data_IF_612892735186
#
_entry.id   IF_612892735186
#
_cell.length_a   1.000
_cell.length_b   1.000
_cell.length_c   1.000
_cell.angle_alpha   90.00
_cell.angle_beta   90.00
_cell.angle_gamma   90.00
#
_symmetry.space_group_name_H-M   'P 1'
#
loop_
_entity.id
_entity.type
_entity.pdbx_description
1 polymer ?
#
# COMPACT_ATOMS: atom_id res chain seq x y z
N UNK A 1 -21.00 -16.13 8.75
CA UNK A 1 -19.63 -15.73 8.33
C UNK A 1 -19.91 -14.83 7.35
N UNK A 2 -19.51 -13.71 7.15
CA UNK A 2 -19.74 -12.47 5.96
C UNK A 2 -18.58 -13.03 4.98
N UNK A 3 -18.14 -13.29 4.00
CA UNK A 3 -17.02 -13.64 3.15
C UNK A 3 -16.97 -12.31 2.23
N UNK A 4 -15.51 -11.73 2.80
CA UNK A 4 -15.25 -10.48 1.62
C UNK A 4 -14.52 -10.90 0.44
N UNK A 5 -14.98 -10.17 -0.73
CA UNK A 5 -13.88 -10.17 -1.91
C UNK A 5 -12.49 -9.56 -1.63
N UNK A 6 -11.58 -9.66 -1.40
CA UNK A 6 -10.01 -8.57 -1.76
C UNK A 6 -9.67 -9.13 -2.95
N UNK A 7 -8.85 -7.73 -3.34
CA UNK A 7 -7.87 -7.77 -4.52
C UNK A 7 -6.52 -7.59 -3.75
N UNK A 8 -5.46 -8.96 -4.38
CA UNK A 8 -4.33 -8.39 -3.90
C UNK A 8 -3.52 -7.70 -4.87
N UNK A 9 -3.14 -6.47 -4.91
CA UNK A 9 -1.83 -6.23 -5.71
C UNK A 9 -0.47 -6.65 -5.47
N UNK A 10 0.14 -6.74 -6.57
CA UNK A 10 1.12 -7.87 -6.81
C UNK A 10 1.27 -9.14 -7.02
N UNK A 11 0.01 -9.72 -7.23
CA UNK A 11 -0.17 -11.03 -7.17
C UNK A 11 -1.22 -10.44 -8.67
N UNK A 12 -1.18 -12.31 -9.47
CA UNK A 12 -2.08 -12.44 -10.97
C UNK A 12 -3.64 -12.25 -10.72
N UNK A 13 -4.18 -11.09 -11.48
CA UNK A 13 -5.46 -10.29 -11.59
C UNK A 13 -6.45 -11.40 -11.17
N UNK A 14 -7.43 -11.00 -9.93
CA UNK A 14 -8.51 -11.56 -9.55
C UNK A 14 -8.94 -10.75 -8.32
N UNK A 15 -10.08 -11.49 -7.75
CA UNK A 15 -10.55 -10.78 -6.17
C UNK A 15 -10.23 -12.32 -5.74
N UNK A 16 -10.43 -13.00 -4.72
CA UNK A 16 -10.17 -13.61 -3.56
C UNK A 16 -10.75 -13.63 -2.49
N UNK A 17 -11.92 -14.86 -2.37
CA UNK A 17 -12.63 -14.49 -1.14
C UNK A 17 -11.83 -15.08 0.11
N UNK A 18 -12.05 -13.91 1.36
CA UNK A 18 -11.67 -13.93 2.50
C UNK A 18 -12.51 -14.27 3.38
N UNK A 19 -12.33 -14.75 4.56
CA UNK A 19 -12.61 -14.84 5.79
C UNK A 19 -12.84 -13.54 6.89
N UNK A 20 -13.81 -12.93 7.49
CA UNK A 20 -13.28 -12.04 8.19
C UNK A 20 -12.96 -12.23 9.65
N UNK A 21 -13.81 -13.65 10.35
CA UNK A 21 -13.97 -13.79 11.50
C UNK A 21 -13.58 -12.32 12.52
N UNK A 22 -15.23 -12.18 12.35
CA UNK A 22 -15.54 -10.96 13.14
C UNK A 22 -14.62 -9.91 13.30
N UNK A 23 -13.89 -9.36 12.43
CA UNK A 23 -12.51 -8.18 12.36
C UNK A 23 -12.74 -7.87 10.67
N UNK A 24 -13.13 -6.16 10.46
CA UNK A 24 -13.01 -6.41 9.27
C UNK A 24 -11.59 -6.35 8.58
N UNK A 25 -11.69 -6.50 7.49
CA UNK A 25 -10.37 -6.85 6.51
C UNK A 25 -10.33 -5.99 5.30
N UNK A 26 -9.41 -5.41 5.36
CA UNK A 26 -9.10 -4.67 4.36
C UNK A 26 -9.57 -5.26 2.30
N UNK A 27 -10.44 -4.69 1.29
CA UNK A 27 -10.89 -4.74 0.77
C UNK A 27 -9.83 -5.00 -1.22
N UNK A 28 -8.21 -4.01 -0.32
CA UNK A 28 -7.38 -4.14 -1.31
C UNK A 28 -6.52 -4.64 -0.45
N UNK A 29 -5.42 -5.06 -0.43
CA UNK A 29 -3.80 -5.41 0.32
C UNK A 29 -3.04 -5.50 -0.79
N UNK A 30 -1.29 -5.01 -0.35
CA UNK A 30 -0.61 -5.06 -1.70
C UNK A 30 -0.66 -3.88 -2.45
N UNK A 31 -1.03 -2.97 -2.41
CA UNK A 31 -1.31 -1.54 -2.69
C UNK A 31 -0.07 -0.89 -1.92
N UNK A 32 1.29 -0.78 -2.78
CA UNK A 32 1.98 0.56 -2.31
C UNK A 32 0.99 1.66 -2.04
N UNK A 33 1.72 2.09 -0.64
CA UNK A 33 0.60 3.52 0.11
C UNK A 33 0.90 4.63 -1.00
N UNK A 34 1.80 4.81 -1.44
CA UNK A 34 2.64 5.67 -2.83
C UNK A 34 2.38 4.62 -3.58
N UNK A 35 1.60 4.97 -4.81
CA UNK A 35 1.85 4.97 -6.64
C UNK A 35 3.72 4.68 -6.80
N UNK A 36 4.22 3.52 -7.29
CA UNK A 36 5.37 4.01 -7.89
C UNK A 36 5.72 4.96 -8.86
N UNK A 37 4.89 5.45 -9.89
CA UNK A 37 4.56 6.71 -10.05
C UNK A 37 5.43 7.99 -9.35
N UNK A 38 3.89 7.96 -8.30
CA UNK A 38 4.44 9.22 -7.47
C UNK A 38 6.01 8.96 -7.08
N UNK A 39 6.48 7.76 -6.53
CA UNK A 39 7.62 8.37 -6.37
C UNK A 39 8.63 8.70 -7.24
N UNK A 40 8.33 8.38 -8.50
CA UNK A 40 9.29 8.50 -9.48
C UNK A 40 9.06 10.29 -9.49
N UNK A 41 7.74 10.96 -9.61
CA UNK A 41 7.47 12.02 -9.38
C UNK A 41 8.12 12.82 -8.17
N UNK A 42 8.08 12.68 -6.96
CA UNK A 42 9.36 13.08 -5.76
C UNK A 42 10.25 13.18 -6.38
N UNK A 43 10.68 12.05 -6.49
CA UNK A 43 12.30 12.12 -7.06
C UNK A 43 12.55 13.21 -7.81
N UNK A 44 12.03 13.03 -9.06
CA UNK A 44 12.08 14.64 -10.15
C UNK A 44 11.93 15.74 -9.72
N UNK A 45 10.97 15.96 -8.51
CA UNK A 45 10.56 17.29 -7.98
C UNK A 45 12.06 17.65 -6.48
N UNK A 46 12.56 16.93 -6.24
CA UNK A 46 13.40 16.53 -5.28
C UNK A 46 12.56 16.96 -4.00
N UNK A 47 11.43 16.28 -3.91
CA UNK A 47 10.88 16.29 -2.39
C UNK A 47 10.96 14.99 -2.16
N UNK A 48 11.36 15.49 -0.43
CA UNK A 48 11.78 14.44 0.28
C UNK A 48 10.60 13.55 0.95
N UNK A 49 10.53 12.26 0.63
CA UNK A 49 10.01 11.52 1.17
C UNK A 49 9.06 11.87 3.01
N UNK A 50 8.46 11.62 2.95
CA UNK A 50 7.86 11.78 4.47
C UNK A 50 7.09 10.70 5.37
N UNK A 51 7.28 11.10 6.75
CA UNK A 51 6.21 10.07 7.38
C UNK A 51 4.81 10.67 7.56
N UNK A 52 3.99 10.07 8.37
CA UNK A 52 2.99 10.18 8.25
C UNK A 52 2.76 11.65 9.66
N UNK A 53 3.74 11.89 9.98
CA UNK A 53 3.45 13.35 10.68
C UNK A 53 4.48 14.11 9.56
N UNK A 54 4.82 14.44 8.55
CA UNK A 54 5.53 15.61 7.40
C UNK A 54 6.52 15.33 7.57
N UNK A 55 7.46 14.42 8.55
CA UNK A 55 8.73 14.42 8.89
C UNK A 55 9.65 13.67 7.95
N UNK A 56 10.71 14.33 6.88
CA UNK A 56 11.81 13.48 6.21
C UNK A 56 11.89 12.08 6.99
N UNK A 57 11.99 11.20 5.91
CA UNK A 57 12.41 9.53 5.89
C UNK A 57 13.92 9.71 5.48
N UNK A 58 14.99 9.46 6.30
CA UNK A 58 16.38 9.16 5.99
C UNK A 58 16.50 7.92 4.76
N UNK A 59 17.26 8.53 3.92
CA UNK A 59 17.41 7.69 2.34
C UNK A 59 17.92 5.79 3.09
N UNK A 60 18.48 5.76 4.44
CA UNK A 60 18.79 5.10 4.50
C UNK A 60 18.01 3.57 5.27
N UNK A 61 16.55 3.92 5.41
CA UNK A 61 15.86 2.83 6.15
C UNK A 61 15.34 1.62 4.96
N UNK A 62 15.92 1.77 4.23
CA UNK A 62 15.14 0.26 3.25
C UNK A 62 16.47 -0.47 3.10
N UNK A 63 16.19 -1.56 4.00
CA UNK A 63 16.55 -3.16 3.78
C UNK A 63 16.12 -3.87 3.76
#
# INVERSE_FOLDING_TARGET
MAKRLRVLFGKPLGAVRVEEHGQPKPCAMGVGWVNPHTWQTLAKLHIPRTDPKGQPLDEKSEG
#
